data_IF_196258768486
#
_entry.id   IF_196258768486
#
_cell.length_a   1.000
_cell.length_b   1.000
_cell.length_c   1.000
_cell.angle_alpha   90.00
_cell.angle_beta   90.00
_cell.angle_gamma   90.00
#
_symmetry.space_group_name_H-M   'P 1'
#
loop_
_entity.id
_entity.type
_entity.pdbx_description
1 polymer ?
#
# COMPACT_ATOMS: atom_id res chain seq x y z
N UNK A 1 63.12 12.55 -25.99
CA UNK A 1 62.08 13.28 -25.17
C UNK A 1 60.95 12.78 -25.95
N UNK A 2 60.07 12.10 -25.30
CA UNK A 2 59.30 11.68 -25.97
C UNK A 2 57.78 12.21 -25.34
N UNK A 3 56.85 12.83 -25.68
CA UNK A 3 55.96 13.88 -25.47
C UNK A 3 54.89 12.51 -25.77
N UNK A 4 54.22 11.94 -24.63
CA UNK A 4 53.09 10.75 -24.12
C UNK A 4 51.55 12.38 -24.30
N UNK A 5 50.44 12.70 -25.44
CA UNK A 5 49.46 13.16 -25.36
C UNK A 5 48.59 12.43 -24.46
N UNK A 6 47.73 12.88 -23.98
CA UNK A 6 46.70 12.70 -23.50
C UNK A 6 45.11 12.66 -24.08
N UNK A 7 44.49 12.20 -24.38
CA UNK A 7 43.30 12.07 -25.12
C UNK A 7 42.55 12.02 -24.29
N UNK A 8 41.54 13.40 -23.41
CA UNK A 8 41.30 13.64 -23.21
C UNK A 8 39.42 13.24 -23.56
N UNK A 9 38.78 11.95 -23.20
CA UNK A 9 37.32 11.57 -23.96
C UNK A 9 36.61 12.54 -22.77
N UNK A 10 35.75 13.08 -23.69
CA UNK A 10 34.90 14.28 -22.98
C UNK A 10 33.33 13.29 -23.21
N UNK A 11 32.80 12.59 -21.99
CA UNK A 11 31.36 11.52 -22.32
C UNK A 11 30.48 12.85 -21.75
N UNK A 12 29.70 12.80 -23.37
CA UNK A 12 28.31 13.35 -23.02
C UNK A 12 27.46 12.67 -22.38
N UNK A 13 27.14 13.07 -21.55
CA UNK A 13 25.79 12.62 -20.71
C UNK A 13 24.52 12.79 -21.47
N UNK A 14 23.82 11.89 -21.75
CA UNK A 14 22.91 11.87 -23.01
C UNK A 14 21.72 12.02 -21.41
N UNK A 15 21.22 13.09 -20.59
CA UNK A 15 19.98 13.33 -19.94
C UNK A 15 18.49 12.42 -20.63
N UNK A 16 18.55 11.58 -20.80
CA UNK A 16 16.77 11.14 -20.97
C UNK A 16 15.78 11.63 -20.20
N UNK A 17 14.89 12.42 -20.48
CA UNK A 17 13.98 13.05 -19.63
C UNK A 17 13.15 11.77 -19.30
N UNK A 18 12.92 11.75 -17.52
CA UNK A 18 11.99 10.70 -17.58
C UNK A 18 10.51 11.08 -17.48
N UNK A 19 9.56 11.03 -18.64
CA UNK A 19 8.65 11.14 -18.89
C UNK A 19 7.76 10.74 -18.05
N UNK A 20 7.26 11.80 -17.80
CA UNK A 20 5.97 12.20 -16.81
C UNK A 20 4.83 11.24 -17.15
N UNK A 21 4.12 10.42 -15.73
CA UNK A 21 3.17 9.61 -15.96
C UNK A 21 2.06 9.84 -16.27
N UNK A 22 1.04 9.54 -17.44
CA UNK A 22 0.20 10.13 -17.68
C UNK A 22 -0.92 9.20 -17.01
N UNK A 23 -1.53 10.22 -15.97
CA UNK A 23 -2.51 9.75 -14.73
C UNK A 23 -4.22 9.92 -15.42
N UNK A 24 -4.38 10.61 -16.26
CA UNK A 24 -5.85 11.23 -16.89
C UNK A 24 -6.61 9.82 -17.51
N UNK A 25 -6.20 8.87 -17.63
CA UNK A 25 -6.96 7.33 -17.43
C UNK A 25 -7.41 6.96 -16.17
N UNK A 26 -6.78 7.49 -15.11
CA UNK A 26 -7.20 6.60 -13.42
C UNK A 26 -7.90 7.41 -13.06
N UNK A 27 -9.14 6.46 -12.27
CA UNK A 27 -10.51 7.12 -11.89
C UNK A 27 -10.18 6.35 -10.41
N UNK A 28 -11.29 6.93 -9.73
CA UNK A 28 -11.48 6.13 -7.85
C UNK A 28 -12.38 5.61 -8.42
N UNK A 29 -13.06 4.77 -6.82
CA UNK A 29 -14.02 3.86 -7.33
C UNK A 29 -13.93 2.61 -7.83
N UNK A 30 -15.39 1.58 -7.73
CA UNK A 30 -16.48 1.70 -7.22
C UNK A 30 -16.78 1.48 -5.82
N UNK A 31 -15.90 1.26 -5.53
CA UNK A 31 -15.85 1.00 -3.96
C UNK A 31 -15.63 2.26 -2.78
N UNK A 32 -14.01 2.62 -3.12
CA UNK A 32 -13.99 3.67 -2.38
C UNK A 32 -13.38 4.86 -3.31
N UNK A 33 -14.49 6.29 -3.36
CA UNK A 33 -14.94 6.82 -4.25
C UNK A 33 -13.69 8.24 -4.31
N UNK A 34 -13.23 8.61 -2.85
CA UNK A 34 -11.58 9.50 -2.75
C UNK A 34 -10.37 8.68 -2.97
N UNK A 35 -10.45 7.42 -2.96
CA UNK A 35 -9.11 6.97 -2.65
C UNK A 35 -9.22 5.22 -3.66
N UNK A 36 -7.72 4.98 -4.01
CA UNK A 36 -7.07 4.05 -4.66
C UNK A 36 -7.53 4.20 -6.24
N UNK A 37 -6.70 4.94 -6.93
CA UNK A 37 -6.82 4.91 -8.06
C UNK A 37 -6.63 4.21 -8.81
N UNK A 38 -7.08 3.47 -9.90
CA UNK A 38 -7.12 2.58 -10.78
C UNK A 38 -7.23 2.91 -12.40
N UNK A 39 -7.29 2.33 -13.22
CA UNK A 39 -7.06 2.31 -14.63
C UNK A 39 -7.27 1.27 -15.62
N UNK A 40 -8.51 1.09 -16.40
CA UNK A 40 -8.69 -0.20 -17.28
C UNK A 40 -7.26 -0.46 -18.02
N UNK A 41 -6.84 -2.13 -17.84
CA UNK A 41 -5.91 -2.42 -18.53
C UNK A 41 -6.42 -3.19 -20.08
N UNK A 42 -5.65 -2.18 -21.06
CA UNK A 42 -6.84 -2.87 -22.72
C UNK A 42 -5.78 -4.33 -22.52
N UNK A 43 -6.99 -5.23 -23.22
CA UNK A 43 -6.28 -6.67 -23.47
C UNK A 43 -6.06 -7.29 -22.35
N UNK A 44 -6.77 -6.78 -21.52
CA UNK A 44 -6.61 -8.34 -20.35
C UNK A 44 -7.91 -8.54 -20.01
N UNK A 45 -8.26 -9.79 -19.94
CA UNK A 45 -9.93 -10.08 -19.85
C UNK A 45 -10.24 -9.80 -18.30
N UNK A 46 -11.34 -9.82 -18.58
CA UNK A 46 -12.50 -9.78 -16.86
C UNK A 46 -11.88 -11.21 -16.14
N UNK A 47 -11.60 -10.96 -15.02
CA UNK A 47 -11.82 -11.89 -13.93
C UNK A 47 -12.66 -12.62 -14.20
N UNK A 48 -12.48 -14.04 -13.70
CA UNK A 48 -13.83 -15.09 -13.55
C UNK A 48 -14.83 -14.11 -11.89
N UNK A 49 -16.11 -14.29 -12.37
CA UNK A 49 -16.76 -13.98 -11.00
C UNK A 49 -16.66 -14.13 -9.86
N UNK A 50 -16.13 -15.90 -9.68
CA UNK A 50 -15.95 -16.91 -8.86
C UNK A 50 -14.51 -16.52 -8.23
N UNK A 51 -13.62 -15.52 -8.98
CA UNK A 51 -12.13 -15.15 -8.64
C UNK A 51 -12.38 -14.71 -6.92
N UNK A 52 -11.07 -15.37 -5.92
CA UNK A 52 -11.24 -14.87 -4.67
C UNK A 52 -10.12 -14.46 -4.12
N UNK A 53 -9.92 -13.15 -3.40
CA UNK A 53 -8.86 -13.15 -2.85
C UNK A 53 -8.79 -12.60 -1.77
N UNK A 54 -7.44 -13.22 -1.31
CA UNK A 54 -7.09 -13.39 0.53
C UNK A 54 -5.45 -12.86 0.29
N UNK A 55 -5.59 -11.18 0.41
CA UNK A 55 -4.40 -10.57 0.71
C UNK A 55 -3.62 -9.83 1.59
N UNK A 56 -2.39 -10.20 1.95
CA UNK A 56 -1.95 -9.37 3.07
C UNK A 56 -1.03 -8.26 2.56
N UNK A 57 -1.18 -6.89 2.72
CA UNK A 57 -0.04 -5.84 2.49
C UNK A 57 0.80 -5.66 3.64
N UNK A 58 2.14 -6.18 3.20
CA UNK A 58 3.15 -6.09 4.22
C UNK A 58 3.76 -4.16 4.19
N UNK A 59 3.46 -3.16 4.88
CA UNK A 59 3.58 -1.58 4.79
C UNK A 59 4.70 -1.50 6.07
N UNK A 60 5.79 -0.82 6.24
CA UNK A 60 6.74 -0.45 6.66
C UNK A 60 7.55 1.01 7.07
N UNK A 61 7.28 1.19 5.26
CA UNK A 61 7.75 2.43 5.27
C UNK A 61 6.96 3.94 5.46
N UNK A 62 7.15 4.83 5.66
CA UNK A 62 5.86 5.90 5.92
C UNK A 62 5.36 6.70 4.70
N UNK A 63 4.58 7.25 5.16
CA UNK A 63 3.81 8.51 3.95
C UNK A 63 5.22 9.21 3.45
N UNK A 64 4.80 9.81 2.32
CA UNK A 64 5.69 11.03 1.67
C UNK A 64 4.88 11.78 2.01
N UNK A 65 5.44 13.01 2.60
CA UNK A 65 5.47 14.77 2.80
C UNK A 65 4.22 15.21 2.52
N UNK A 66 3.19 15.33 3.23
CA UNK A 66 1.98 15.76 2.94
C UNK A 66 0.56 14.55 2.23
N UNK A 67 1.18 13.33 1.85
CA UNK A 67 0.29 12.96 1.37
C UNK A 67 -0.21 11.51 2.39
N UNK A 68 -1.23 10.40 1.88
CA UNK A 68 -1.55 9.70 2.56
C UNK A 68 -0.61 8.38 1.72
N UNK A 69 -0.25 7.36 3.16
CA UNK A 69 1.07 6.12 2.74
C UNK A 69 0.34 5.28 1.60
N UNK A 70 1.18 5.28 1.46
CA UNK A 70 1.26 4.35 -0.27
C UNK A 70 0.81 2.95 -0.06
N UNK A 71 1.23 2.26 0.61
CA UNK A 71 0.77 0.46 0.68
C UNK A 71 -0.68 0.87 1.36
N UNK A 72 -1.44 1.56 2.25
CA UNK A 72 -2.59 1.92 2.18
C UNK A 72 -3.30 1.97 1.01
N UNK A 73 -2.90 3.09 0.01
CA UNK A 73 -3.64 3.47 -1.28
C UNK A 73 -3.60 2.04 -1.81
N UNK A 74 -2.27 1.10 -1.86
CA UNK A 74 -2.11 0.09 -2.85
C UNK A 74 -3.30 -0.74 -2.16
N UNK A 75 -3.55 -0.87 -0.82
CA UNK A 75 -4.94 -1.61 -0.88
C UNK A 75 -6.25 -0.96 -1.41
N UNK A 76 -6.39 0.10 -1.21
CA UNK A 76 -7.40 0.65 -1.89
C UNK A 76 -7.62 0.31 -3.22
N UNK A 77 -6.88 0.46 -3.80
CA UNK A 77 -6.41 0.47 -5.62
C UNK A 77 -6.88 -0.80 -5.57
N UNK A 78 -6.22 -2.14 -4.80
CA UNK A 78 -6.64 -2.80 -5.30
C UNK A 78 -7.77 -3.76 -4.85
N UNK A 79 -8.48 -2.93 -4.05
CA UNK A 79 -10.11 -2.82 -3.87
C UNK A 79 -11.15 -2.70 -5.62
N UNK A 80 -11.25 -1.42 -5.20
CA UNK A 80 -11.42 -0.82 -6.36
C UNK A 80 -11.15 -1.97 -7.77
N UNK A 81 -10.05 -1.34 -7.97
CA UNK A 81 -9.71 -2.02 -9.22
C UNK A 81 -9.95 -3.99 -9.80
N UNK A 82 -10.03 -4.32 -8.95
CA UNK A 82 -10.53 -5.83 -8.78
C UNK A 82 -12.26 -5.76 -8.92
N UNK A 83 -13.17 -5.10 -7.87
CA UNK A 83 -14.21 -4.76 -8.11
C UNK A 83 -14.87 -4.23 -9.62
N UNK A 84 -14.13 -3.41 -9.82
CA UNK A 84 -14.08 -2.65 -11.34
C UNK A 84 -13.99 -3.91 -12.53
N UNK A 85 -13.39 -4.91 -12.22
CA UNK A 85 -13.27 -6.00 -13.10
C UNK A 85 -14.12 -6.84 -12.77
N UNK A 86 -15.12 -6.81 -12.30
CA UNK A 86 -16.20 -7.97 -11.92
C UNK A 86 -15.64 -9.11 -10.88
N UNK A 87 -15.02 -8.88 -10.37
CA UNK A 87 -14.88 -9.36 -9.04
C UNK A 87 -15.91 -9.00 -7.86
N UNK A 88 -16.86 -9.61 -7.25
CA UNK A 88 -17.75 -9.76 -5.69
C UNK A 88 -16.71 -9.32 -4.54
N UNK A 89 -16.87 -7.96 -4.42
CA UNK A 89 -16.44 -7.33 -3.19
C UNK A 89 -16.43 -8.36 -2.27
N UNK A 90 -17.35 -9.14 -1.79
CA UNK A 90 -17.12 -10.23 -0.79
C UNK A 90 -16.17 -11.17 -0.75
N UNK A 91 -15.56 -11.58 -2.16
CA UNK A 91 -14.80 -12.36 -2.27
C UNK A 91 -13.49 -11.57 -2.83
N UNK A 92 -12.97 -10.76 -1.70
CA UNK A 92 -11.71 -9.59 -1.59
C UNK A 92 -11.47 -9.26 -0.02
N UNK A 93 -10.82 -10.18 0.69
CA UNK A 93 -10.40 -10.17 2.10
C UNK A 93 -8.98 -9.58 1.81
N UNK A 94 -8.79 -8.40 2.69
CA UNK A 94 -7.56 -7.65 2.38
C UNK A 94 -7.35 -7.86 4.32
N UNK A 95 -5.74 -7.83 4.56
CA UNK A 95 -5.06 -7.27 5.77
C UNK A 95 -4.13 -6.19 5.20
N UNK A 96 -3.85 -5.55 6.04
CA UNK A 96 -3.08 -4.11 5.67
C UNK A 96 -2.24 -5.14 7.39
N UNK A 97 -0.74 -4.79 7.16
CA UNK A 97 -0.07 -5.92 8.58
C UNK A 97 0.99 -3.96 8.28
N UNK A 98 0.63 -3.49 9.48
CA UNK A 98 1.77 -2.27 9.48
C UNK A 98 3.42 -2.38 10.46
N UNK A 99 4.10 -1.81 9.88
CA UNK A 99 5.14 -2.15 10.83
C UNK A 99 6.14 -1.03 11.05
N UNK A 100 7.44 -0.64 11.50
CA UNK A 100 8.63 0.24 11.34
C UNK A 100 8.19 1.44 11.39
N UNK A 101 8.46 2.53 10.50
CA UNK A 101 7.52 3.75 10.36
C UNK A 101 6.37 4.30 10.29
N UNK A 102 5.99 3.46 9.56
CA UNK A 102 4.34 3.29 9.23
C UNK A 102 3.60 3.09 10.44
N UNK A 103 4.04 2.83 11.10
CA UNK A 103 3.11 2.62 12.39
C UNK A 103 3.09 3.72 13.09
N UNK A 104 3.11 4.85 13.12
CA UNK A 104 2.28 6.23 13.61
C UNK A 104 1.43 6.56 12.74
N UNK A 105 1.74 6.14 11.23
CA UNK A 105 0.11 6.08 10.75
C UNK A 105 -1.26 5.63 11.12
N UNK A 106 -1.31 5.01 12.04
CA UNK A 106 -2.03 4.12 12.56
C UNK A 106 -2.87 4.76 13.80
N UNK A 107 -2.27 6.36 14.19
CA UNK A 107 -2.16 6.76 15.64
C UNK A 107 -3.76 7.91 15.05
N UNK A 108 -4.63 8.01 16.29
CA UNK A 108 -6.08 8.25 16.08
C UNK A 108 -5.91 10.04 16.09
N UNK A 109 -4.61 10.25 15.16
CA UNK A 109 -4.52 11.88 15.57
C UNK A 109 -4.66 12.82 14.58
N UNK A 110 -5.37 13.88 14.59
CA UNK A 110 -5.66 15.10 13.48
C UNK A 110 -5.03 15.38 12.55
N UNK A 111 -3.58 15.50 12.90
CA UNK A 111 -2.35 15.91 11.76
C UNK A 111 -1.85 14.30 11.18
N UNK A 112 -2.52 12.72 11.63
CA UNK A 112 -2.50 12.04 10.50
C UNK A 112 -3.00 12.19 9.20
N UNK A 113 -2.15 12.33 8.14
CA UNK A 113 -2.56 12.34 6.82
C UNK A 113 -3.21 11.25 5.90
N UNK A 114 -3.09 10.10 7.41
CA UNK A 114 -3.31 8.39 6.62
C UNK A 114 -4.94 7.94 7.16
N UNK A 115 -5.34 8.84 7.94
CA UNK A 115 -6.20 8.68 9.10
C UNK A 115 -7.53 8.30 7.85
N UNK A 116 -8.35 9.12 7.07
CA UNK A 116 -9.29 9.18 6.57
C UNK A 116 -9.19 8.00 5.51
N UNK A 117 -8.12 7.62 4.88
CA UNK A 117 -8.09 6.55 4.11
C UNK A 117 -7.91 5.02 5.29
N UNK A 118 -7.56 4.67 6.24
CA UNK A 118 -7.57 3.86 7.37
C UNK A 118 -9.12 3.51 7.38
N UNK A 119 -9.73 4.63 7.82
CA UNK A 119 -10.85 4.81 8.00
C UNK A 119 -12.13 4.46 7.38
N UNK A 120 -11.79 4.86 6.24
CA UNK A 120 -12.44 4.49 5.15
C UNK A 120 -12.22 2.93 4.42
N UNK A 121 -11.17 2.32 4.46
CA UNK A 121 -11.10 1.13 4.44
C UNK A 121 -11.44 -0.06 5.55
N UNK A 122 -11.35 0.68 6.97
CA UNK A 122 -11.93 -0.19 7.94
C UNK A 122 -13.29 -0.48 7.61
N UNK A 123 -14.05 0.65 7.15
CA UNK A 123 -15.53 0.67 6.54
C UNK A 123 -15.49 -0.34 5.69
N UNK A 124 -14.92 -0.36 4.79
CA UNK A 124 -14.95 -2.17 3.88
C UNK A 124 -14.50 -2.83 4.41
N UNK A 125 -14.75 -3.55 5.55
CA UNK A 125 -13.99 -4.44 6.41
C UNK A 125 -12.32 -5.27 5.75
N UNK A 126 -11.43 -4.15 5.28
CA UNK A 126 -10.17 -4.25 5.18
C UNK A 126 -9.49 -4.08 6.88
N UNK A 127 -8.58 -5.10 7.34
CA UNK A 127 -8.01 -5.25 8.39
C UNK A 127 -6.88 -4.50 8.88
N UNK A 128 -6.56 -3.93 9.75
CA UNK A 128 -5.55 -3.39 9.85
C UNK A 128 -5.01 -4.23 11.24
N UNK A 129 -3.24 -4.44 11.15
CA UNK A 129 -2.79 -5.18 12.01
C UNK A 129 -1.60 -4.39 12.37
N UNK A 130 -1.29 -3.86 13.54
CA UNK A 130 -0.53 -3.14 14.06
C UNK A 130 0.78 -4.35 14.36
N UNK A 131 2.14 -4.10 14.04
CA UNK A 131 3.04 -4.97 14.46
C UNK A 131 3.18 -4.18 16.47
N UNK A 132 3.05 -5.70 17.71
CA UNK A 132 3.29 -4.99 18.71
C UNK A 132 4.90 -4.70 19.17
N UNK A 133 5.59 -5.69 18.36
CA UNK A 133 7.44 -5.19 18.66
C UNK A 133 7.39 -3.42 18.33
N UNK A 134 7.15 -2.92 16.92
CA UNK A 134 7.02 -1.60 16.54
C UNK A 134 6.12 -0.75 17.17
N UNK A 135 4.94 -0.84 17.95
CA UNK A 135 4.18 -0.36 19.10
C UNK A 135 5.12 -0.26 19.90
N UNK A 136 5.73 -0.81 20.80
CA UNK A 136 6.62 -0.94 22.21
C UNK A 136 7.60 0.02 21.54
N UNK A 137 8.54 -0.25 20.14
CA UNK A 137 9.65 0.50 19.73
C UNK A 137 9.15 2.26 20.16
N UNK A 138 8.04 2.57 19.61
CA UNK A 138 7.56 3.39 19.12
C UNK A 138 6.64 4.33 20.29
N UNK A 139 6.44 3.60 21.48
CA UNK A 139 5.50 4.34 22.36
C UNK A 139 4.35 4.10 22.44
N UNK A 140 3.56 3.45 21.06
CA UNK A 140 2.52 3.47 20.96
C UNK A 140 1.43 2.55 21.73
N UNK A 141 0.56 3.44 22.43
CA UNK A 141 -0.48 2.72 23.39
C UNK A 141 -1.71 2.00 21.92
N UNK A 142 -2.45 0.61 22.57
CA UNK A 142 -3.89 0.65 21.80
C UNK A 142 -4.30 1.78 22.16
N UNK A 143 -4.51 2.37 23.09
CA UNK A 143 -5.88 3.25 23.43
C UNK A 143 -5.45 4.77 22.25
N UNK A 144 -4.47 4.69 21.42
CA UNK A 144 -3.94 6.21 20.76
C UNK A 144 -4.60 5.22 19.19
N UNK A 145 -4.32 4.44 18.90
CA UNK A 145 -4.95 3.99 17.96
C UNK A 145 -6.57 4.84 17.01
N UNK A 146 -6.12 4.19 15.66
CA UNK A 146 -7.43 4.75 15.27
C UNK A 146 -8.32 3.32 15.54
N UNK A 147 -9.85 3.84 15.60
CA UNK A 147 -10.97 2.91 16.19
C UNK A 147 -10.91 1.42 14.58
N UNK A 148 -10.56 0.30 15.53
CA UNK A 148 -10.96 -0.91 14.25
C UNK A 148 -9.19 -1.63 14.18
N UNK A 149 -8.30 -0.69 14.52
CA UNK A 149 -7.20 -1.06 14.56
C UNK A 149 -6.70 -2.21 14.89
N UNK A 150 -6.27 -3.55 14.69
CA UNK A 150 -5.79 -4.23 15.87
C UNK A 150 -4.03 -4.42 16.27
N UNK A 151 -3.70 -5.40 17.08
CA UNK A 151 -2.58 -5.31 17.01
C UNK A 151 -2.01 -7.03 17.36
N UNK A 152 -0.70 -7.46 16.79
CA UNK A 152 -0.58 -8.69 16.49
C UNK A 152 0.41 -9.04 17.82
N UNK A 153 1.69 -10.01 17.92
CA UNK A 153 2.60 -9.71 18.58
C UNK A 153 3.83 -8.79 18.26
N UNK A 154 3.65 -9.56 16.49
CA UNK A 154 4.51 -8.74 15.45
C UNK A 154 3.93 -8.77 14.35
N UNK A 155 4.55 -8.23 13.33
CA UNK A 155 4.26 -8.40 11.50
C UNK A 155 4.49 -9.76 11.52
N UNK A 156 6.02 -10.34 11.55
CA UNK A 156 6.47 -11.77 11.32
C UNK A 156 4.93 -12.91 12.00
N UNK A 157 4.39 -12.77 13.00
CA UNK A 157 3.56 -13.37 13.35
C UNK A 157 2.11 -13.28 12.65
N UNK A 158 1.74 -12.18 12.30
CA UNK A 158 0.42 -11.77 11.89
C UNK A 158 0.51 -12.44 9.88
N UNK A 159 2.06 -12.42 10.04
CA UNK A 159 1.70 -12.79 8.66
C UNK A 159 1.85 -14.42 8.40
N UNK A 160 2.75 -15.16 9.50
CA UNK A 160 2.64 -16.40 10.07
C UNK A 160 1.34 -16.81 9.81
N UNK A 161 0.44 -16.02 10.67
CA UNK A 161 -0.83 -16.63 10.83
C UNK A 161 -1.72 -16.61 9.51
N UNK A 162 -1.48 -15.26 9.17
CA UNK A 162 -2.30 -15.14 7.67
C UNK A 162 -2.16 -15.57 6.61
N UNK A 163 -1.15 -16.28 6.79
CA UNK A 163 -0.83 -17.55 5.62
C UNK A 163 -1.24 -18.78 5.55
N UNK A 164 -1.18 -19.52 6.75
CA UNK A 164 -1.42 -20.03 7.48
C UNK A 164 -2.95 -20.29 7.07
N UNK A 165 -4.14 -19.56 7.01
CA UNK A 165 -5.23 -19.15 6.76
C UNK A 165 -5.49 -18.95 5.05
N UNK A 166 -4.55 -19.27 4.54
CA UNK A 166 -4.45 -18.94 2.87
C UNK A 166 -4.34 -17.62 2.33
N UNK A 167 -4.04 -16.36 2.98
CA UNK A 167 -3.30 -15.32 2.47
C UNK A 167 -2.31 -15.14 1.69
N UNK A 168 -2.27 -14.75 0.95
CA UNK A 168 -0.69 -14.13 0.14
C UNK A 168 -0.50 -13.19 0.50
N UNK A 169 1.15 -13.26 0.47
CA UNK A 169 2.00 -11.56 1.51
C UNK A 169 1.88 -10.80 -0.34
N UNK A 170 2.03 -9.62 0.00
CA UNK A 170 2.24 -8.54 -0.89
C UNK A 170 2.75 -7.23 -0.35
N UNK A 171 4.54 -7.52 -0.31
CA UNK A 171 5.03 -6.54 -0.14
C UNK A 171 5.20 -5.12 -1.02
N UNK A 172 3.95 -4.34 -0.34
CA UNK A 172 3.72 -2.90 -1.43
C UNK A 172 4.40 -1.73 -0.56
#
# INVERSE_FOLDING_TARGET
MRVAGWIAMLGVAISIPAAAQDMSTFETGPVLEEFGPHAPVPGVDQLPADAEFAVAFDVSEPATEGGANRGFMAAARFLNMHVANGVPEENIRLVVVVHGKASRELLGADDNPSRALVEALLAEDVRFVLCGQSAVAYGIAPEDLIPGVEMSLSAMTAHAVLQQRGYTVNPF
#
